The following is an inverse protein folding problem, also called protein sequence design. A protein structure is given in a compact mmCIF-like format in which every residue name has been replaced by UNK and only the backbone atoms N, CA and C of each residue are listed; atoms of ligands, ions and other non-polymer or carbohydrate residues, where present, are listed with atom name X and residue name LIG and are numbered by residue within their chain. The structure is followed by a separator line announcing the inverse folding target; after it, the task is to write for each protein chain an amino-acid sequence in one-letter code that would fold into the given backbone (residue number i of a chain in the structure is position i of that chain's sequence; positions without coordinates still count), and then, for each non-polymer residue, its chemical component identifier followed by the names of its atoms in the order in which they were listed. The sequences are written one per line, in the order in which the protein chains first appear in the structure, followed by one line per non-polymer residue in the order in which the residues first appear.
data_IF_040603570515
#
_entry.id   IF_040603570515
#
_cell.length_a   1.000
_cell.length_b   1.000
_cell.length_c   1.000
_cell.angle_alpha   90.00
_cell.angle_beta   90.00
_cell.angle_gamma   90.00
#
_symmetry.space_group_name_H-M   'P 1'
#
loop_
_entity.id
_entity.type
_entity.pdbx_description
1 polymer ?
#
# COMPACT_ATOMS: atom_id res chain seq x y z
N UNK A 1 16.37 -1.63 -35.26
CA UNK A 1 15.36 -1.55 -33.88
C UNK A 1 14.43 -0.45 -34.38
N UNK A 2 13.52 -0.61 -33.25
CA UNK A 2 12.17 -0.18 -33.20
C UNK A 2 12.25 0.76 -32.00
N UNK A 3 11.14 2.06 -32.08
CA UNK A 3 11.78 3.41 -31.00
C UNK A 3 11.70 2.73 -29.41
N UNK A 4 10.83 1.66 -29.31
CA UNK A 4 10.52 0.76 -27.87
C UNK A 4 11.73 0.22 -27.60
N UNK A 5 13.02 -0.62 -28.50
CA UNK A 5 14.53 -1.03 -28.28
C UNK A 5 15.14 -0.09 -27.70
N UNK A 6 15.28 1.17 -28.43
CA UNK A 6 15.80 2.42 -28.34
C UNK A 6 15.41 2.83 -26.85
N UNK A 7 14.61 3.18 -26.57
CA UNK A 7 13.75 3.90 -25.11
C UNK A 7 14.47 2.50 -24.49
N UNK A 8 13.67 1.10 -24.09
CA UNK A 8 14.46 -0.07 -23.38
C UNK A 8 16.14 0.15 -23.32
N UNK A 9 16.81 0.33 -24.06
CA UNK A 9 18.56 0.49 -24.05
C UNK A 9 18.75 1.33 -23.42
N UNK A 10 18.28 2.79 -23.51
CA UNK A 10 18.32 3.93 -22.43
C UNK A 10 18.12 3.67 -21.62
N UNK A 11 17.19 3.54 -21.05
CA UNK A 11 16.61 2.66 -19.39
C UNK A 11 17.95 2.05 -18.59
N UNK A 12 18.21 1.39 -19.49
CA UNK A 12 19.29 0.12 -18.70
C UNK A 12 20.45 1.06 -18.96
N UNK A 13 21.08 1.86 -19.24
CA UNK A 13 21.91 2.90 -19.48
C UNK A 13 22.11 4.03 -18.55
N UNK A 14 21.29 4.11 -18.17
CA UNK A 14 20.96 5.52 -17.01
C UNK A 14 21.87 5.13 -15.77
N UNK A 15 22.61 5.59 -15.22
CA UNK A 15 23.33 5.62 -13.61
C UNK A 15 22.24 5.22 -12.90
N UNK A 16 22.35 4.50 -11.96
CA UNK A 16 21.38 3.58 -10.86
C UNK A 16 20.40 5.25 -9.94
N UNK A 17 21.33 5.84 -9.55
CA UNK A 17 21.09 6.90 -8.63
C UNK A 17 19.63 8.14 -9.60
N UNK A 18 20.40 8.32 -10.99
CA UNK A 18 19.52 8.90 -11.61
C UNK A 18 18.03 8.12 -12.01
N UNK A 19 17.94 6.84 -12.09
CA UNK A 19 17.13 6.13 -12.41
C UNK A 19 16.00 6.07 -11.32
N UNK A 20 16.33 5.59 -10.60
CA UNK A 20 15.52 5.93 -9.11
C UNK A 20 15.19 7.21 -8.61
N UNK A 21 15.54 8.26 -9.27
CA UNK A 21 15.37 9.43 -9.18
C UNK A 21 14.23 10.16 -9.97
N UNK A 22 14.04 9.47 -11.10
CA UNK A 22 13.33 9.60 -12.35
C UNK A 22 12.23 8.62 -11.68
N UNK A 23 12.23 7.42 -11.60
CA UNK A 23 10.82 7.23 -11.11
C UNK A 23 10.07 7.49 -9.82
N UNK A 24 11.21 7.97 -9.00
CA UNK A 24 10.32 8.89 -7.52
C UNK A 24 9.82 10.18 -8.14
N UNK A 25 10.41 10.98 -9.16
CA UNK A 25 9.67 12.13 -9.35
C UNK A 25 8.25 11.25 -10.35
N UNK A 26 8.46 10.74 -11.43
CA UNK A 26 7.31 10.25 -12.46
C UNK A 26 6.17 9.67 -11.13
N UNK A 27 6.63 9.20 -9.84
CA UNK A 27 5.61 8.52 -8.65
C UNK A 27 4.78 9.88 -8.36
N UNK A 28 5.59 10.54 -7.79
CA UNK A 28 4.92 12.11 -7.30
C UNK A 28 4.00 12.64 -8.36
N UNK A 29 4.42 13.16 -9.51
CA UNK A 29 3.81 13.31 -10.33
C UNK A 29 2.56 12.22 -10.79
N UNK A 30 2.73 10.93 -10.41
CA UNK A 30 1.53 10.51 -11.09
C UNK A 30 0.29 10.64 -9.79
N UNK A 31 1.25 10.35 -8.64
CA UNK A 31 -0.24 10.01 -7.67
C UNK A 31 -0.05 11.65 -6.74
N UNK A 32 0.65 13.05 -6.61
CA UNK A 32 0.21 13.55 -6.03
C UNK A 32 0.88 13.53 -4.89
N UNK A 33 1.05 14.57 -3.97
CA UNK A 33 1.09 14.35 -2.45
C UNK A 33 -0.15 15.18 -2.12
N UNK A 34 -1.25 14.39 -0.48
CA UNK A 34 -2.05 14.80 -0.27
C UNK A 34 -2.17 14.39 0.92
N UNK A 35 -2.65 15.38 2.11
CA UNK A 35 -3.10 14.97 3.58
C UNK A 35 -4.83 14.05 3.48
N UNK A 36 -4.82 13.17 4.61
CA UNK A 36 -6.19 12.64 4.65
C UNK A 36 -7.00 13.45 5.23
N UNK A 37 -8.48 13.57 4.51
CA UNK A 37 -9.20 13.92 5.08
C UNK A 37 -9.75 14.55 6.42
N UNK A 38 -9.54 13.31 7.67
CA UNK A 38 -9.88 13.26 8.75
C UNK A 38 -8.70 13.28 9.28
N UNK A 39 -8.06 14.51 9.44
CA UNK A 39 -6.51 14.66 10.02
C UNK A 39 -6.37 15.30 11.25
N UNK A 40 -7.97 15.95 11.59
CA UNK A 40 -8.38 16.65 12.44
C UNK A 40 -8.41 15.71 13.98
N UNK A 41 -8.89 14.49 13.23
CA UNK A 41 -9.70 13.42 14.22
C UNK A 41 -8.14 12.77 14.88
N UNK A 42 -7.13 12.42 13.52
CA UNK A 42 -6.10 11.98 13.94
C UNK A 42 -4.93 12.57 14.64
N UNK A 43 -5.09 14.30 14.40
CA UNK A 43 -3.93 14.94 15.34
C UNK A 43 -4.33 14.99 17.00
N UNK A 44 -5.86 14.52 17.40
CA UNK A 44 -6.60 14.26 19.10
C UNK A 44 -5.91 13.04 19.33
N UNK A 45 -5.76 11.67 18.56
CA UNK A 45 -5.10 10.70 18.84
C UNK A 45 -3.72 10.34 18.95
N UNK A 46 -2.88 12.03 18.27
CA UNK A 46 -1.22 12.02 18.50
C UNK A 46 -1.14 12.63 20.35
N UNK A 47 -2.22 13.72 20.34
CA UNK A 47 -1.76 14.64 21.31
C UNK A 47 -2.41 13.10 22.48
N UNK A 48 -2.80 12.63 22.72
CA UNK A 48 -2.84 11.72 23.79
C UNK A 48 -3.30 9.66 22.73
N UNK A 49 -2.47 8.83 23.01
CA UNK A 49 -2.54 8.04 22.06
C UNK A 49 -3.07 7.14 22.97
N UNK A 50 -3.70 7.23 24.11
CA UNK A 50 -3.94 6.48 25.67
C UNK A 50 -5.42 6.54 25.71
N UNK A 51 -5.75 7.97 25.71
CA UNK A 51 -7.20 8.04 25.66
C UNK A 51 -8.25 8.12 24.68
N UNK A 52 -9.46 8.11 24.45
CA UNK A 52 -10.20 8.02 23.51
C UNK A 52 -10.87 9.55 23.23
N UNK A 53 -10.52 10.34 21.93
CA UNK A 53 -10.78 11.35 21.89
C UNK A 53 -12.09 11.50 20.98
N UNK A 54 -13.01 11.04 20.92
CA UNK A 54 -13.70 11.09 19.70
C UNK A 54 -15.40 10.90 20.79
N UNK A 55 -14.79 11.57 21.90
CA UNK A 55 -16.58 11.67 22.29
C UNK A 55 -17.16 10.43 22.37
N UNK A 56 -19.04 10.49 22.90
CA UNK A 56 -19.52 9.27 23.41
C UNK A 56 -19.98 8.97 22.18
N UNK A 57 -20.18 9.65 21.07
CA UNK A 57 -20.99 9.08 19.73
C UNK A 57 -20.49 8.04 19.52
N UNK A 58 -19.09 7.44 19.99
CA UNK A 58 -18.37 6.35 19.08
C UNK A 58 -18.20 5.96 17.92
N UNK A 59 -19.22 6.73 17.09
CA UNK A 59 -18.48 6.55 15.21
C UNK A 59 -17.36 6.32 14.87
N UNK A 60 -16.24 7.16 15.33
CA UNK A 60 -14.94 7.11 14.76
C UNK A 60 -13.81 6.21 15.90
N UNK A 61 -14.50 5.63 16.95
CA UNK A 61 -13.55 4.58 17.67
C UNK A 61 -13.12 3.25 16.63
N UNK A 62 -13.50 2.87 15.26
CA UNK A 62 -13.03 2.25 14.08
C UNK A 62 -11.31 3.21 14.21
N UNK A 63 -11.09 4.24 14.19
CA UNK A 63 -10.08 4.89 14.08
C UNK A 63 -8.80 4.67 15.09
N UNK A 64 -9.12 4.09 16.09
CA UNK A 64 -8.14 3.82 17.35
C UNK A 64 -7.35 2.53 16.81
N UNK A 65 -8.07 2.01 15.77
CA UNK A 65 -7.69 0.61 15.57
C UNK A 65 -6.29 1.08 14.89
N UNK A 66 -5.63 2.23 14.59
CA UNK A 66 -4.80 3.03 13.83
C UNK A 66 -3.79 3.57 15.19
N UNK A 67 -3.19 2.44 16.05
CA UNK A 67 -2.75 3.14 16.84
C UNK A 67 -0.96 3.58 16.96
N UNK A 68 -0.21 2.62 16.38
CA UNK A 68 0.91 2.22 16.26
C UNK A 68 1.61 3.72 15.54
N UNK A 69 1.30 4.38 14.71
CA UNK A 69 2.18 5.39 14.19
C UNK A 69 1.34 6.59 15.06
N UNK A 70 0.13 6.94 15.33
CA UNK A 70 -0.21 8.05 16.14
C UNK A 70 1.20 7.75 17.72
N UNK A 71 0.98 6.64 18.30
CA UNK A 71 2.23 6.47 19.60
C UNK A 71 3.04 6.59 18.85
N UNK A 72 3.94 6.21 18.04
CA UNK A 72 5.23 6.08 17.87
C UNK A 72 5.54 8.42 17.21
N UNK A 73 4.67 9.28 16.83
CA UNK A 73 4.76 10.01 16.32
C UNK A 73 4.35 10.82 17.67
N UNK A 74 4.13 10.58 18.53
CA UNK A 74 4.07 11.10 20.29
C UNK A 74 5.20 11.08 21.12
N UNK A 75 5.71 9.67 20.91
CA UNK A 75 6.51 9.37 21.74
C UNK A 75 7.94 10.14 21.59
N UNK A 76 7.95 10.75 19.93
CA UNK A 76 9.11 11.61 19.30
C UNK A 76 8.90 13.07 19.50
N UNK A 77 7.11 13.42 20.21
CA UNK A 77 7.02 14.64 20.45
C UNK A 77 6.57 15.52 19.13
N UNK A 78 6.26 14.64 18.25
CA UNK A 78 5.46 15.24 16.99
C UNK A 78 3.91 15.69 17.45
N UNK A 79 3.71 17.41 17.89
CA UNK A 79 2.28 17.62 17.93
C UNK A 79 2.04 18.54 16.51
N UNK A 80 0.64 18.26 16.79
CA UNK A 80 -0.01 19.54 15.46
C UNK A 80 -0.39 18.85 14.21
N UNK A 81 -1.27 19.55 13.03
CA UNK A 81 -1.73 18.74 11.99
C UNK A 81 -0.68 18.81 10.89
N UNK A 82 -0.03 19.88 10.28
CA UNK A 82 0.62 20.08 9.77
C UNK A 82 2.29 19.15 9.89
N UNK A 83 2.68 19.28 11.48
CA UNK A 83 3.91 18.48 11.44
C UNK A 83 3.83 16.62 11.57
N UNK A 84 2.34 16.46 12.09
CA UNK A 84 2.61 15.04 11.81
C UNK A 84 2.30 14.63 10.28
N UNK A 85 1.52 15.55 9.44
CA UNK A 85 1.48 15.27 7.71
C UNK A 85 2.96 14.96 7.46
N UNK A 86 3.78 16.37 7.78
CA UNK A 86 5.16 16.10 7.20
C UNK A 86 5.70 14.50 8.25
N UNK A 87 5.20 14.54 9.08
CA UNK A 87 5.69 12.87 9.56
C UNK A 87 5.26 11.87 8.80
N UNK A 88 4.25 11.23 8.49
CA UNK A 88 3.66 10.00 7.54
C UNK A 88 4.08 10.41 6.26
N UNK A 89 4.59 11.60 5.74
CA UNK A 89 5.02 11.47 4.75
C UNK A 89 7.31 11.15 4.62
N UNK A 90 7.51 11.62 5.63
CA UNK A 90 8.19 10.82 6.04
C UNK A 90 8.82 9.67 5.98
N UNK A 91 7.52 9.07 6.57
CA UNK A 91 7.40 7.57 6.27
C UNK A 91 7.42 6.98 4.97
N UNK A 92 6.67 7.57 4.40
CA UNK A 92 6.36 7.16 3.18
C UNK A 92 7.87 7.13 2.65
N UNK A 93 9.05 7.90 2.78
CA UNK A 93 9.70 7.83 2.15
C UNK A 93 10.46 6.63 2.40
N UNK A 94 11.13 6.31 3.70
CA UNK A 94 11.82 5.32 4.26
C UNK A 94 10.94 4.24 3.96
N UNK A 95 9.61 3.79 3.47
CA UNK A 95 8.73 3.06 2.99
C UNK A 95 9.69 2.50 1.31
N UNK A 96 9.20 3.93 0.86
CA UNK A 96 10.04 3.54 -0.71
C UNK A 96 11.68 3.10 -0.41
N UNK A 97 12.36 3.74 0.17
CA UNK A 97 13.89 3.28 0.43
C UNK A 97 13.86 1.94 0.92
N UNK A 98 12.93 1.15 1.88
CA UNK A 98 13.27 0.07 2.53
C UNK A 98 12.71 -0.95 1.51
N UNK A 99 11.97 -0.84 0.69
CA UNK A 99 11.18 -1.28 -0.92
C UNK A 99 12.33 -1.34 -1.74
N UNK A 100 13.54 -0.30 -1.81
CA UNK A 100 14.88 -0.43 -2.91
C UNK A 100 15.20 -1.42 -2.53
N UNK A 101 15.73 -1.27 -1.53
CA UNK A 101 16.88 -1.88 -0.37
C UNK A 101 16.41 -3.72 -0.89
N UNK A 102 15.18 -3.94 0.05
CA UNK A 102 14.32 -5.25 -0.31
C UNK A 102 15.04 -5.69 -1.59
N UNK A 103 14.62 -4.78 -2.57
CA UNK A 103 14.80 -5.13 -3.92
C UNK A 103 15.91 -5.52 -4.48
N UNK A 104 17.21 -4.51 -4.17
CA UNK A 104 18.55 -4.46 -4.37
C UNK A 104 19.30 -6.08 -3.73
N UNK A 105 18.53 -6.69 -2.16
CA UNK A 105 19.01 -7.43 -1.72
C UNK A 105 18.76 -8.58 -2.29
N UNK A 106 17.56 -9.02 -2.58
CA UNK A 106 17.02 -10.20 -3.41
C UNK A 106 16.41 -10.57 -4.85
N UNK A 107 17.08 -9.64 -5.32
CA UNK A 107 17.04 -8.95 -6.99
C UNK A 107 18.65 -9.18 -7.57
N UNK A 108 18.77 -10.42 -8.72
CA UNK A 108 19.81 -10.20 -9.11
C UNK A 108 20.30 -8.50 -10.20
N UNK A 109 21.75 -8.42 -10.18
CA UNK A 109 21.91 -7.08 -11.26
C UNK A 109 20.98 -6.99 -12.14
N UNK A 110 20.82 -7.76 -13.04
CA UNK A 110 20.56 -7.87 -14.32
C UNK A 110 19.01 -7.63 -14.34
N UNK A 111 18.09 -8.14 -13.74
CA UNK A 111 16.43 -7.83 -13.02
C UNK A 111 16.63 -6.56 -12.23
N UNK A 112 17.02 -5.99 -11.62
CA UNK A 112 17.09 -5.27 -10.42
C UNK A 112 15.93 -3.68 -10.77
N UNK A 113 16.30 -3.23 -12.24
CA UNK A 113 15.94 -1.97 -12.70
C UNK A 113 14.47 -2.49 -13.17
N UNK A 114 13.96 -3.61 -13.32
CA UNK A 114 12.52 -4.01 -14.04
C UNK A 114 11.97 -3.84 -12.58
N UNK A 115 12.74 -4.71 -11.56
CA UNK A 115 11.91 -4.62 -10.40
C UNK A 115 11.58 -3.05 -9.98
N UNK A 116 12.31 -2.08 -9.73
CA UNK A 116 12.35 -1.15 -9.22
C UNK A 116 11.09 -0.85 -10.01
N UNK A 117 11.25 -0.31 -11.05
CA UNK A 117 10.06 0.22 -12.18
C UNK A 117 8.84 -0.32 -11.70
N UNK A 118 8.67 -1.99 -11.57
CA UNK A 118 7.47 -2.18 -11.25
C UNK A 118 6.71 -1.90 -9.48
N UNK A 119 7.45 -2.05 -9.08
CA UNK A 119 7.81 -1.44 -7.16
C UNK A 119 7.21 0.17 -7.37
N UNK A 120 7.57 0.66 -8.12
CA UNK A 120 7.56 2.35 -8.07
C UNK A 120 5.93 2.69 -9.39
N UNK A 121 6.16 1.45 -10.21
CA UNK A 121 4.30 1.58 -11.01
C UNK A 121 3.23 0.72 -9.81
N UNK A 122 3.59 0.31 -8.98
CA UNK A 122 2.31 -0.05 -8.17
C UNK A 122 1.49 1.10 -7.45
N UNK A 123 0.34 1.08 -7.19
CA UNK A 123 -0.28 2.30 -6.71
C UNK A 123 0.25 2.42 -5.44
N UNK A 124 0.24 1.00 -4.62
CA UNK A 124 0.93 1.04 -3.29
C UNK A 124 2.01 1.93 -3.03
N UNK A 125 3.17 1.87 -3.92
CA UNK A 125 4.06 3.02 -3.79
C UNK A 125 3.82 4.24 -3.75
N UNK A 126 2.81 4.93 -4.38
CA UNK A 126 2.34 6.03 -4.50
C UNK A 126 1.19 6.58 -3.25
N UNK A 127 0.53 5.30 -2.85
CA UNK A 127 -0.80 5.48 -1.30
C UNK A 127 -0.32 6.51 -0.08
N UNK A 128 1.11 6.01 0.18
CA UNK A 128 1.53 6.49 1.65
C UNK A 128 1.64 8.13 1.28
N UNK A 129 1.74 8.50 -0.32
CA UNK A 129 2.04 10.35 -0.75
C UNK A 129 1.10 10.86 -0.88
N UNK A 130 -0.18 10.52 -1.61
CA UNK A 130 -1.18 10.82 -1.94
C UNK A 130 -2.55 10.68 -0.51
N UNK A 131 -2.06 9.74 0.45
CA UNK A 131 -3.07 9.95 1.33
C UNK A 131 -2.13 9.97 2.66
N UNK A 132 -1.06 11.04 2.85
CA UNK A 132 -0.39 10.95 4.35
C UNK A 132 -1.04 11.16 4.89
N UNK A 133 -1.01 9.70 5.75
CA UNK A 133 -1.27 8.91 7.00
C UNK A 133 -0.59 8.03 7.53
N UNK A 134 -1.94 6.91 8.17
CA UNK A 134 -1.25 5.57 8.70
C UNK A 134 -0.99 4.38 7.56
N UNK A 135 -1.14 4.90 6.09
CA UNK A 135 -0.77 4.17 5.49
C UNK A 135 0.59 4.11 5.32
N UNK A 136 1.40 4.68 5.14
CA UNK A 136 2.99 5.14 5.26
C UNK A 136 3.62 4.03 5.94
N UNK A 137 2.75 3.75 7.48
CA UNK A 137 3.59 2.93 8.56
C UNK A 137 3.15 1.44 8.33
N UNK A 138 1.39 1.45 7.78
CA UNK A 138 1.48 -0.01 7.15
C UNK A 138 2.25 -0.87 6.34
N UNK A 139 2.45 0.10 5.03
CA UNK A 139 3.13 -0.51 4.04
C UNK A 139 5.00 -0.63 4.23
N UNK A 140 5.42 0.27 5.43
CA UNK A 140 6.77 0.01 6.22
C UNK A 140 6.62 -1.21 6.45
N UNK A 141 5.66 -1.32 7.81
CA UNK A 141 5.78 -2.74 8.49
C UNK A 141 5.49 -3.55 7.77
N UNK A 142 4.88 -4.23 6.32
CA UNK A 142 4.40 -5.02 5.70
C UNK A 142 6.11 -5.13 4.88
N UNK A 143 6.87 -4.16 4.25
CA UNK A 143 7.80 -4.14 3.56
C UNK A 143 9.21 -4.97 4.68
N UNK A 144 9.29 -4.33 5.68
CA UNK A 144 9.98 -4.88 6.73
C UNK A 144 9.93 -6.48 7.06
N UNK A 145 8.64 -6.52 7.51
CA UNK A 145 8.16 -8.16 7.43
C UNK A 145 8.76 -8.63 6.13
N UNK A 146 8.71 -8.74 4.79
CA UNK A 146 8.80 -9.26 3.65
C UNK A 146 11.08 -9.06 3.22
N UNK A 147 11.09 -8.17 4.04
CA UNK A 147 13.11 -8.24 4.32
C UNK A 147 12.94 -9.35 5.01
N UNK A 148 12.47 -10.07 6.08
CA UNK A 148 12.66 -10.98 6.97
C UNK A 148 12.36 -12.49 6.33
N UNK A 149 12.18 -12.45 5.37
CA UNK A 149 11.60 -13.93 4.80
C UNK A 149 12.71 -15.08 4.96
N UNK A 150 13.74 -14.41 5.17
CA UNK A 150 15.13 -15.25 5.29
C UNK A 150 15.23 -15.88 6.87
N UNK A 151 14.62 -15.15 7.11
CA UNK A 151 14.40 -14.97 8.89
C UNK A 151 13.00 -14.84 9.59
N UNK A 152 12.70 -16.11 9.22
CA UNK A 152 10.64 -15.86 8.96
C UNK A 152 10.32 -15.26 11.00
N UNK A 153 11.26 -15.58 11.69
CA UNK A 153 11.15 -15.79 13.44
C UNK A 153 10.84 -14.46 13.36
N UNK A 154 12.10 -13.53 13.00
CA UNK A 154 11.97 -11.85 13.13
C UNK A 154 10.93 -11.24 12.31
N UNK A 155 9.96 -11.96 11.62
CA UNK A 155 8.97 -10.90 10.91
C UNK A 155 7.64 -11.04 12.20
N UNK A 156 7.95 -11.74 12.78
CA UNK A 156 6.67 -11.34 14.17
C UNK A 156 6.97 -10.10 14.66
N UNK A 157 8.11 -9.37 14.81
CA UNK A 157 8.41 -7.79 15.51
C UNK A 157 7.50 -6.97 14.79
N UNK A 158 8.02 -7.05 13.22
CA UNK A 158 6.87 -5.86 12.16
C UNK A 158 5.59 -6.49 12.40
N UNK A 159 5.09 -7.67 12.27
CA UNK A 159 3.85 -8.66 12.65
C UNK A 159 2.96 -7.80 14.14
N UNK A 160 3.73 -7.85 14.94
CA UNK A 160 3.24 -7.12 16.33
C UNK A 160 2.82 -5.59 16.00
N UNK A 161 3.55 -4.74 15.32
CA UNK A 161 3.12 -3.18 15.40
C UNK A 161 2.23 -3.41 13.93
N UNK A 162 2.55 -3.87 13.32
CA UNK A 162 0.96 -4.06 12.11
C UNK A 162 -0.37 -4.59 12.73
N UNK A 163 -0.04 -5.77 13.61
CA UNK A 163 -1.05 -6.06 14.39
C UNK A 163 -2.26 -4.42 15.70
N UNK A 164 -1.16 -3.64 15.90
CA UNK A 164 -1.46 -2.68 16.60
C UNK A 164 -1.51 -1.54 15.71
N UNK A 165 -1.43 -1.62 14.08
CA UNK A 165 -1.63 -0.38 13.30
C UNK A 165 -2.86 -0.50 12.47
N UNK A 166 -2.50 -1.62 11.39
CA UNK A 166 -4.10 -1.85 10.34
C UNK A 166 -4.17 -3.34 10.15
N UNK A 167 -4.37 -4.00 11.49
CA UNK A 167 -4.52 -5.26 11.28
C UNK A 167 -5.38 -6.09 10.62
N UNK A 168 -6.28 -5.17 10.37
CA UNK A 168 -7.04 -5.83 9.29
C UNK A 168 -6.64 -6.38 8.06
N UNK A 169 -6.00 -4.80 7.04
CA UNK A 169 -5.28 -4.91 6.09
C UNK A 169 -3.97 -5.96 6.24
N UNK A 170 -3.32 -5.80 7.09
CA UNK A 170 -2.11 -7.32 7.97
C UNK A 170 -2.53 -8.36 7.28
N UNK A 171 -3.99 -8.89 7.55
CA UNK A 171 -4.53 -10.37 8.19
C UNK A 171 -4.74 -10.29 6.43
N UNK A 172 -5.39 -9.66 5.63
CA UNK A 172 -5.78 -9.74 4.14
C UNK A 172 -4.62 -9.75 3.48
N UNK A 173 -3.83 -8.65 3.77
CA UNK A 173 -2.48 -9.44 3.16
C UNK A 173 -1.85 -10.61 3.49
N UNK A 174 -1.86 -10.89 4.59
CA UNK A 174 -1.45 -12.40 4.74
C UNK A 174 -2.01 -13.67 3.98
N UNK A 175 -3.16 -13.35 4.71
CA UNK A 175 -3.85 -14.31 3.47
C UNK A 175 -3.96 -14.34 2.17
N UNK A 176 -3.24 -13.14 1.13
CA UNK A 176 -3.07 -13.49 0.12
C UNK A 176 -1.67 -14.43 -0.33
N UNK A 177 -1.09 -13.77 0.50
CA UNK A 177 0.55 -14.30 0.87
C UNK A 177 0.96 -15.79 1.27
N UNK A 178 -0.16 -16.16 2.13
CA UNK A 178 -0.57 -17.43 2.19
C UNK A 178 -1.41 -18.21 1.27
N UNK A 179 -2.06 -18.29 0.46
CA UNK A 179 -2.74 -18.89 -0.81
C UNK A 179 -1.87 -18.88 -1.63
N UNK A 180 -0.96 -17.63 -1.60
CA UNK A 180 0.30 -17.72 -2.83
C UNK A 180 1.52 -19.08 -2.43
N UNK A 181 1.54 -18.90 -1.05
CA UNK A 181 2.55 -20.19 -1.07
C UNK A 181 1.70 -21.35 -0.44
N UNK A 182 0.61 -21.42 -0.38
CA UNK A 182 0.08 -22.82 -0.25
C UNK A 182 -0.06 -22.76 -1.83
N UNK A 183 -0.37 -22.51 -2.65
CA UNK A 183 -0.63 -22.98 -4.05
C UNK A 183 1.07 -23.15 -4.76
N UNK A 184 1.75 -22.86 -4.09
CA UNK A 184 2.81 -22.96 -4.98
C UNK A 184 3.43 -24.28 -4.59
N UNK A 185 3.29 -24.36 -2.92
CA UNK A 185 3.41 -25.56 -2.58
C UNK A 185 2.74 -27.08 -3.10
N UNK A 186 1.21 -26.93 -2.84
CA UNK A 186 0.33 -27.99 -4.09
C UNK A 186 1.03 -28.66 -5.16
N UNK A 187 1.71 -27.26 -5.96
CA UNK A 187 2.43 -27.25 -7.28
C UNK A 187 3.89 -27.80 -7.16
N UNK A 188 4.30 -28.04 -6.13
CA UNK A 188 5.50 -28.81 -5.76
C UNK A 188 6.77 -28.37 -6.07
N UNK A 189 6.41 -26.71 -5.70
CA UNK A 189 7.33 -25.61 -5.51
C UNK A 189 7.45 -25.39 -4.04
N UNK A 190 8.24 -26.10 -3.13
CA UNK A 190 8.46 -25.96 -2.11
C UNK A 190 9.34 -24.83 -1.44
N UNK A 191 9.17 -23.90 -0.70
CA UNK A 191 9.70 -22.93 0.11
C UNK A 191 9.50 -23.15 1.42
N UNK A 192 10.23 -23.86 2.56
CA UNK A 192 9.56 -23.66 3.77
C UNK A 192 10.30 -22.53 4.46
N UNK A 193 10.84 -21.67 4.26
CA UNK A 193 11.16 -20.98 5.05
C UNK A 193 9.89 -19.16 4.96
N UNK A 194 9.26 -19.50 3.06
CA UNK A 194 7.82 -19.05 3.28
C UNK A 194 7.07 -19.19 3.96
N UNK A 195 6.79 -20.89 3.93
CA UNK A 195 5.43 -21.24 4.77
C UNK A 195 6.09 -20.29 6.67
N UNK A 196 6.72 -20.72 7.10
CA UNK A 196 7.26 -20.36 8.49
C UNK A 196 7.31 -19.04 8.62
N UNK A 197 7.34 -17.95 7.46
CA UNK A 197 7.34 -16.39 7.60
C UNK A 197 5.87 -16.40 7.11
N UNK A 198 4.72 -16.97 6.69
CA UNK A 198 3.04 -16.77 6.97
C UNK A 198 2.91 -16.90 8.40
N UNK A 199 3.48 -17.60 9.27
CA UNK A 199 3.14 -18.38 10.29
C UNK A 199 3.24 -17.31 11.44
N UNK A 200 4.85 -16.92 11.40
CA UNK A 200 5.22 -16.16 12.61
C UNK A 200 4.72 -14.61 12.13
N UNK A 201 4.69 -13.97 10.86
CA UNK A 201 4.53 -12.90 10.25
C UNK A 201 2.54 -12.79 11.01
N UNK A 202 1.57 -13.73 10.31
CA UNK A 202 0.39 -14.01 11.33
C UNK A 202 0.69 -14.30 13.27
N UNK A 203 1.30 -14.59 13.41
CA UNK A 203 1.56 -14.52 14.93
C UNK A 203 1.59 -12.92 15.48
N UNK A 204 2.80 -12.58 15.02
CA UNK A 204 2.71 -11.19 15.15
C UNK A 204 2.07 -10.10 15.34
N UNK A 205 0.70 -10.57 13.75
CA UNK A 205 -0.51 -9.68 13.90
C UNK A 205 -1.00 -9.91 15.27
N UNK A 206 -1.19 -11.01 15.24
CA UNK A 206 -2.49 -11.61 16.38
C UNK A 206 -2.03 -11.24 17.54
N UNK A 207 -0.76 -11.40 18.69
CA UNK A 207 -0.36 -10.76 19.05
C UNK A 207 -0.21 -9.39 19.72
N UNK A 208 0.61 -8.33 18.38
CA UNK A 208 0.01 -7.02 18.27
C UNK A 208 -0.85 -6.65 18.71
N UNK A 209 -2.36 -7.58 18.18
CA UNK A 209 -3.61 -6.97 18.36
C UNK A 209 -4.47 -7.12 20.05
N UNK A 210 -3.58 -8.36 20.37
CA UNK A 210 -3.88 -8.60 21.84
C UNK A 210 -3.17 -7.17 22.60
N UNK A 211 -2.05 -6.68 22.44
CA UNK A 211 -1.42 -6.00 23.18
C UNK A 211 -1.45 -4.63 23.11
N UNK A 212 -2.66 -4.12 21.87
CA UNK A 212 -3.41 -3.19 21.40
C UNK A 212 -4.30 -3.31 22.11
N UNK A 213 -4.90 -4.31 22.64
CA UNK A 213 -6.60 -4.37 23.55
C UNK A 213 -5.98 -4.75 25.21
N UNK A 214 -4.87 -4.81 25.28
CA UNK A 214 -4.12 -4.93 26.77
C UNK A 214 -3.96 -3.38 27.09
N UNK A 215 -3.44 -2.77 25.84
CA UNK A 215 -3.46 -0.78 26.58
C UNK A 215 -4.94 -0.49 26.97
N UNK A 216 -5.46 -0.73 25.58
CA UNK A 216 -6.37 -0.21 26.09
C UNK A 216 -7.64 -0.61 27.38
N UNK A 217 -7.06 -1.41 27.85
CA UNK A 217 -7.94 -1.80 29.27
C UNK A 217 -7.02 -1.39 30.46
N UNK A 218 -5.74 -1.11 30.07
CA UNK A 218 -5.55 -0.71 30.77
C UNK A 218 -5.51 1.02 31.12
N UNK A 219 -5.61 1.45 30.08
CA UNK A 219 -6.10 2.97 29.98
C UNK A 219 -7.53 3.05 30.29
N UNK A 220 -8.14 2.32 30.70
CA UNK A 220 -9.87 2.51 30.33
C UNK A 220 -10.15 3.03 28.98
N UNK A 221 -9.99 2.56 28.02
CA UNK A 221 -10.05 2.77 26.53
C UNK A 221 -11.15 1.71 25.82
N UNK A 222 -12.55 1.96 25.87
CA UNK A 222 -13.49 0.38 25.54
C UNK A 222 -14.00 1.02 24.14
N UNK A 223 -13.73 0.89 23.02
CA UNK A 223 -13.83 1.00 21.58
C UNK A 223 -15.39 0.47 21.49
N UNK A 224 -16.29 0.97 21.07
CA UNK A 224 -17.45 0.65 20.86
C UNK A 224 -17.58 0.35 19.19
N UNK A 225 -17.25 1.04 18.75
CA UNK A 225 -16.89 0.49 17.03
C UNK A 225 -15.76 0.49 16.37
N UNK A 226 -16.05 -1.11 16.27
CA UNK A 226 -14.60 -1.76 15.47
C UNK A 226 -14.49 -1.28 13.46
N UNK A 227 -13.28 -1.66 13.13
CA UNK A 227 -13.59 -1.33 11.87
C UNK A 227 -14.45 -2.55 10.76
N UNK A 228 -14.91 -3.31 11.45
CA UNK A 228 -15.21 -4.83 10.82
C UNK A 228 -16.76 -4.52 10.98
N UNK A 229 -17.26 -3.77 12.61
CA UNK A 229 -18.62 -3.42 12.80
C UNK A 229 -18.85 -2.06 11.94
N UNK A 230 -17.84 -1.12 11.83
CA UNK A 230 -18.60 -0.39 10.78
C UNK A 230 -18.43 -0.55 9.35
N UNK A 231 -17.73 -1.20 8.90
CA UNK A 231 -18.06 -2.09 7.77
C UNK A 231 -19.02 -2.66 7.16
N UNK A 232 -19.59 -3.73 8.19
CA UNK A 232 -20.76 -4.55 8.65
C UNK A 232 -22.35 -3.74 8.36
N UNK A 233 -22.13 -2.36 8.91
CA UNK A 233 -23.19 -1.33 9.48
C UNK A 233 -23.24 -0.62 7.40
N UNK A 234 -21.97 -0.58 6.52
CA UNK A 234 -22.14 0.08 5.80
C UNK A 234 -21.82 -0.83 4.17
N UNK A 235 -22.70 -2.35 4.80
CA UNK A 235 -21.73 -3.29 3.42
C UNK A 235 -22.58 -2.96 2.34
N UNK A 236 -23.74 -3.07 2.91
CA UNK A 236 -24.61 -2.67 1.50
C UNK A 236 -24.50 -1.35 0.65
N UNK A 237 -24.16 -0.47 1.13
CA UNK A 237 -23.42 0.71 0.67
C UNK A 237 -22.16 0.76 -0.06
N UNK A 238 -21.35 -0.18 -0.01
CA UNK A 238 -19.66 -0.77 -0.37
C UNK A 238 -20.18 -1.33 -1.39
N UNK A 239 -20.89 -2.31 -1.60
CA UNK A 239 -21.17 -3.23 -2.23
C UNK A 239 -21.66 -2.27 -3.62
N UNK A 240 -22.80 -1.36 -3.15
CA UNK A 240 -23.31 -0.57 -4.21
C UNK A 240 -22.32 0.09 -4.81
N UNK A 241 -21.25 1.22 -4.27
CA UNK A 241 -19.91 2.00 -4.68
C UNK A 241 -19.42 0.83 -5.54
N UNK A 242 -18.91 -0.31 -5.07
CA UNK A 242 -17.61 -1.42 -6.24
C UNK A 242 -18.53 -1.80 -7.39
N UNK A 243 -20.27 -1.82 -7.35
CA UNK A 243 -20.76 -2.04 -8.21
C UNK A 243 -21.31 -0.77 -9.54
N UNK A 244 -20.70 0.27 -9.19
CA UNK A 244 -20.70 1.24 -9.84
C UNK A 244 -19.80 1.24 -11.02
N UNK A 245 -18.55 0.85 -9.94
CA UNK A 245 -17.31 0.98 -10.62
C UNK A 245 -16.41 -0.01 -10.85
N UNK A 246 -16.78 -1.48 -11.12
CA UNK A 246 -15.94 -2.60 -10.63
C UNK A 246 -14.67 -2.65 -11.73
N UNK A 247 -14.60 -2.30 -13.10
CA UNK A 247 -13.54 -2.53 -13.90
C UNK A 247 -12.43 -1.35 -13.89
N UNK A 248 -13.06 -0.12 -12.86
CA UNK A 248 -12.00 1.01 -12.70
C UNK A 248 -12.14 0.76 -11.30
N UNK A 249 -12.06 0.27 -10.48
CA UNK A 249 -11.34 -0.27 -8.57
C UNK A 249 -10.81 -1.32 -9.22
N UNK A 250 -10.74 -2.21 -10.17
CA UNK A 250 -10.16 -3.50 -10.28
C UNK A 250 -8.93 -2.79 -11.08
N UNK A 251 -8.66 -2.05 -12.42
CA UNK A 251 -7.94 -1.52 -12.72
C UNK A 251 -6.58 -1.00 -11.86
N UNK A 252 -7.23 0.41 -10.99
CA UNK A 252 -7.00 1.15 -10.23
C UNK A 252 -6.00 0.63 -9.12
N UNK A 253 -6.31 -0.90 -8.47
CA UNK A 253 -5.43 -1.08 -7.85
C UNK A 253 -4.36 -1.77 -7.58
N UNK A 254 -4.16 -2.84 -8.82
CA UNK A 254 -2.44 -2.91 -9.48
C UNK A 254 -1.47 -2.01 -10.57
N UNK A 255 -2.91 -0.85 -11.29
CA UNK A 255 -2.72 0.06 -12.62
C UNK A 255 -1.62 -0.95 -13.43
N UNK A 256 -1.03 -0.43 -14.01
CA UNK A 256 -0.19 -1.07 -15.08
C UNK A 256 0.21 -2.25 -14.78
N UNK A 257 0.55 -2.46 -13.75
CA UNK A 257 1.40 -4.04 -13.02
C UNK A 257 0.04 -4.99 -13.41
N UNK A 258 -1.65 -5.11 -13.61
CA UNK A 258 -1.82 -5.98 -14.36
C UNK A 258 -1.85 -6.66 -15.80
N UNK A 259 -1.29 -5.35 -16.24
CA UNK A 259 -0.97 -5.94 -17.52
C UNK A 259 0.61 -6.58 -17.65
N UNK A 260 1.27 -6.90 -16.69
CA UNK A 260 2.39 -7.73 -16.26
C UNK A 260 1.89 -9.13 -15.66
N UNK A 261 1.26 -8.95 -14.77
CA UNK A 261 0.72 -10.09 -14.22
C UNK A 261 -0.31 -10.81 -15.21
N UNK A 262 -0.89 -10.56 -16.38
CA UNK A 262 -1.62 -10.84 -17.74
C UNK A 262 -0.74 -11.41 -18.36
N UNK A 263 0.17 -10.81 -18.92
CA UNK A 263 1.52 -11.25 -19.50
C UNK A 263 2.05 -12.81 -19.38
N UNK A 264 2.39 -12.73 -18.50
CA UNK A 264 2.79 -13.79 -17.77
C UNK A 264 1.73 -15.22 -17.14
N UNK A 265 0.79 -15.28 -16.91
CA UNK A 265 -0.51 -16.12 -16.86
C UNK A 265 -0.45 -16.89 -18.25
N UNK A 266 -0.41 -15.51 -19.15
CA UNK A 266 -0.64 -16.03 -20.63
C UNK A 266 0.59 -16.91 -21.28
N UNK A 267 1.77 -16.75 -21.04
CA UNK A 267 3.12 -17.37 -20.91
C UNK A 267 3.49 -18.69 -20.37
N UNK A 268 2.85 -18.74 -19.31
CA UNK A 268 2.71 -19.80 -17.94
C UNK A 268 2.19 -20.03 -17.21
N UNK A 269 0.51 -20.06 -17.78
CA UNK A 269 -0.43 -20.40 -16.68
C UNK A 269 -0.20 -20.89 -15.44
N UNK A 270 0.14 -22.28 -15.71
CA UNK A 270 0.31 -23.05 -14.52
C UNK A 270 1.56 -22.43 -13.26
N UNK A 271 2.66 -21.70 -13.96
CA UNK A 271 3.49 -21.43 -12.57
C UNK A 271 3.07 -19.69 -12.16
N UNK A 272 2.27 -19.31 -12.56
CA UNK A 272 1.95 -17.67 -12.25
C UNK A 272 0.39 -17.58 -12.11
N UNK A 273 -0.41 -18.87 -12.04
CA UNK A 273 -1.70 -19.29 -11.41
C UNK A 273 -2.06 -19.01 -9.89
N UNK A 274 -1.00 -19.27 -9.19
CA UNK A 274 -0.49 -18.62 -7.72
C UNK A 274 -0.85 -17.53 -7.40
N UNK A 275 0.00 -16.53 -8.18
CA UNK A 275 0.07 -14.77 -8.02
C UNK A 275 -1.38 -14.51 -8.36
N UNK A 276 -1.93 -14.99 -9.58
CA UNK A 276 -3.54 -14.48 -9.82
C UNK A 276 -4.74 -14.58 -8.97
N UNK A 277 -4.35 -15.73 -8.22
CA UNK A 277 -5.76 -16.39 -7.62
C UNK A 277 -4.94 -15.82 -6.18
N UNK A 278 -3.53 -15.61 -5.58
CA UNK A 278 -3.77 -14.61 -4.16
C UNK A 278 -4.33 -13.59 -4.64
N UNK A 279 -3.79 -12.93 -5.78
CA UNK A 279 -4.49 -11.14 -5.91
C UNK A 279 -6.22 -10.98 -6.17
N UNK A 280 -6.97 -12.19 -6.75
CA UNK A 280 -8.25 -11.94 -6.64
C UNK A 280 -8.86 -12.84 -5.49
N UNK A 281 -7.77 -13.50 -4.57
CA UNK A 281 -8.49 -13.61 -3.52
C UNK A 281 -8.60 -12.46 -2.38
N UNK A 282 -7.61 -11.20 -2.90
CA UNK A 282 -7.08 -10.08 -1.60
C UNK A 282 -7.97 -9.17 -2.63
N UNK A 283 -8.40 -9.36 -3.92
CA UNK A 283 -9.55 -8.48 -4.54
C UNK A 283 -11.17 -9.27 -3.46
N UNK A 284 -11.30 -10.19 -3.53
CA UNK A 284 -12.97 -10.51 -3.02
C UNK A 284 -12.89 -9.32 -2.02
N UNK A 285 -12.02 -9.22 -1.46
CA UNK A 285 -12.39 -8.09 0.01
C UNK A 285 -13.00 -6.85 -0.22
N UNK A 286 -12.52 -6.42 -1.43
CA UNK A 286 -12.92 -4.67 -1.30
C UNK A 286 -14.41 -4.40 -1.69
N UNK A 287 -15.35 -5.35 -1.71
CA UNK A 287 -16.69 -5.05 -1.99
C UNK A 287 -17.09 -4.04 -0.70
N UNK A 288 -16.34 -4.65 0.45
CA UNK A 288 -16.62 -4.61 1.95
C UNK A 288 -16.04 -3.72 2.45
N UNK A 289 -15.20 -2.84 1.61
CA UNK A 289 -14.25 -1.44 1.95
C UNK A 289 -14.96 -0.05 1.27
N UNK A 290 -14.65 0.96 1.94
CA UNK A 290 -15.19 2.08 1.45
C UNK A 290 -14.48 3.27 0.30
N UNK A 291 -12.67 2.78 0.49
CA UNK A 291 -11.64 3.33 -0.01
C UNK A 291 -11.10 2.03 -0.92
N UNK A 292 -11.87 1.71 -1.94
CA UNK A 292 -11.50 0.42 -2.44
C UNK A 292 -10.33 0.02 -3.53
N UNK A 293 -9.87 1.20 -3.99
CA UNK A 293 -8.63 1.33 -4.56
C UNK A 293 -7.32 1.17 -3.79
N UNK A 294 -7.48 2.36 -2.90
CA UNK A 294 -6.18 2.73 -1.99
C UNK A 294 -5.97 1.11 -1.20
N UNK A 295 -7.35 0.45 -0.45
CA UNK A 295 -7.29 -0.67 0.50
C UNK A 295 -6.30 -1.87 -0.73
N UNK A 296 -7.11 -2.21 -1.53
CA UNK A 296 -6.59 -3.16 -2.69
C UNK A 296 -5.47 -2.70 -2.77
N UNK A 297 -4.43 -1.84 -3.26
CA UNK A 297 -3.33 -1.71 -3.52
C UNK A 297 -2.22 -1.72 -2.09
N UNK A 298 -2.94 -1.53 -0.76
CA UNK A 298 -1.95 -1.87 0.35
C UNK A 298 -2.07 -3.56 0.50
N UNK A 299 -3.17 -3.93 0.43
CA UNK A 299 -3.30 -5.30 0.58
C UNK A 299 -2.71 -6.65 -0.16
N UNK A 300 -2.72 -5.86 -1.77
CA UNK A 300 -2.10 -6.91 -2.30
C UNK A 300 -0.41 -6.16 -3.08
N UNK A 301 -0.39 -5.42 -2.23
CA UNK A 301 0.99 -5.46 -2.41
C UNK A 301 2.02 -6.40 -1.63
N UNK A 302 2.19 -7.17 -0.47
CA UNK A 302 2.64 -8.15 -0.22
C UNK A 302 2.58 -9.36 -1.06
N UNK A 303 1.45 -9.38 -1.84
CA UNK A 303 1.46 -10.46 -2.67
C UNK A 303 2.25 -10.39 -4.11
N UNK A 304 2.22 -8.83 -4.39
CA UNK A 304 2.93 -9.03 -5.82
C UNK A 304 4.01 -8.88 -5.07
N UNK A 305 5.00 -7.97 -4.28
CA UNK A 305 6.12 -7.92 -3.70
C UNK A 305 6.89 -9.47 -3.92
N UNK A 306 6.54 -10.44 -2.90
CA UNK A 306 6.58 -11.80 -3.47
C UNK A 306 6.44 -12.71 -5.03
N UNK A 307 5.22 -12.61 -5.47
CA UNK A 307 5.16 -12.89 -6.55
C UNK A 307 5.33 -12.61 -7.48
N UNK A 308 5.89 -11.55 -7.55
CA UNK A 308 6.30 -10.69 -8.74
C UNK A 308 7.57 -9.75 -8.61
N UNK A 309 7.17 -8.74 -8.10
CA UNK A 309 8.30 -7.88 -7.75
C UNK A 309 9.74 -8.35 -7.16
N UNK A 310 9.95 -9.58 -6.27
CA UNK A 310 10.86 -10.17 -5.54
C UNK A 310 10.99 -11.31 -6.22
N UNK A 311 10.31 -11.65 -7.58
CA UNK A 311 10.93 -13.48 -7.71
C UNK A 311 11.63 -13.43 -8.90
N UNK A 312 12.57 -13.64 -8.92
CA UNK A 312 13.58 -13.73 -10.13
C UNK A 312 13.25 -14.21 -11.04
N UNK A 313 12.24 -15.56 -11.16
CA UNK A 313 11.87 -16.19 -12.31
C UNK A 313 11.08 -15.62 -13.06
N UNK A 314 9.72 -14.89 -12.35
CA UNK A 314 8.98 -13.70 -13.00
C UNK A 314 9.31 -12.88 -13.46
N UNK A 315 10.59 -12.61 -12.85
CA UNK A 315 11.19 -11.18 -14.01
C UNK A 315 12.35 -11.65 -14.87
N UNK A 316 13.07 -13.20 -14.73
CA UNK A 316 13.12 -13.46 -16.04
C UNK A 316 12.59 -14.11 -17.42
N UNK A 317 11.33 -14.43 -16.99
CA UNK A 317 10.39 -15.00 -17.90
C UNK A 317 9.73 -13.64 -18.74
N UNK A 318 10.09 -12.44 -18.38
CA UNK A 318 9.48 -11.24 -18.60
C UNK A 318 10.01 -10.76 -20.02
N UNK A 319 9.77 -10.29 -21.16
CA UNK A 319 10.49 -10.08 -22.25
C UNK A 319 11.30 -8.89 -22.36
N UNK A 320 12.53 -8.72 -22.71
CA UNK A 320 13.25 -7.76 -22.58
C UNK A 320 12.75 -6.42 -23.19
N UNK A 321 11.80 -6.16 -23.83
CA UNK A 321 11.43 -4.86 -24.24
C UNK A 321 10.09 -4.60 -23.10
N UNK A 322 9.88 -5.22 -21.95
CA UNK A 322 8.65 -4.84 -20.75
C UNK A 322 9.08 -3.50 -20.24
N UNK A 323 10.18 -3.71 -19.96
CA UNK A 323 10.90 -2.19 -19.21
C UNK A 323 10.47 -0.86 -19.87
N UNK A 324 10.78 -0.77 -20.94
CA UNK A 324 10.31 0.08 -22.16
C UNK A 324 9.05 0.55 -21.91
N UNK A 325 8.13 -0.52 -22.40
CA UNK A 325 6.74 -0.68 -22.17
C UNK A 325 5.80 -0.35 -21.11
N UNK A 326 6.43 -0.79 -20.07
CA UNK A 326 5.69 -0.72 -19.23
C UNK A 326 6.23 0.60 -18.52
N UNK A 327 7.34 1.05 -18.48
CA UNK A 327 7.19 2.89 -18.20
C UNK A 327 6.70 3.72 -18.93
N UNK A 328 6.67 3.06 -20.26
CA UNK A 328 5.68 4.00 -21.08
C UNK A 328 4.46 4.21 -21.19
N UNK A 329 3.54 2.60 -20.78
CA UNK A 329 2.28 2.45 -20.02
C UNK A 329 1.96 3.32 -19.02
N UNK A 330 3.28 3.16 -17.98
CA UNK A 330 2.98 3.96 -16.40
C UNK A 330 2.73 5.73 -16.50
N UNK A 331 3.77 5.92 -17.47
CA UNK A 331 3.78 7.40 -17.98
C UNK A 331 2.42 7.85 -18.73
N UNK A 332 2.47 7.11 -19.43
CA UNK A 332 0.68 7.56 -19.87
C UNK A 332 -0.28 7.36 -19.85
N UNK A 333 -0.52 5.95 -18.74
CA UNK A 333 -2.22 6.38 -18.32
C UNK A 333 -2.06 6.76 -16.63
N UNK A 334 -2.99 7.77 -16.84
CA UNK A 334 -2.83 8.52 -14.99
C UNK A 334 -3.87 7.28 -14.17
N UNK A 335 -3.02 7.56 -13.12
CA UNK A 335 -3.18 6.70 -12.09
C UNK A 335 -4.70 7.03 -11.73
N UNK A 336 -5.72 6.27 -11.95
CA UNK A 336 -7.14 6.72 -11.49
C UNK A 336 -7.92 6.07 -10.13
N UNK A 337 -8.09 6.72 -9.38
CA UNK A 337 -8.83 5.83 -8.05
C UNK A 337 -10.37 6.45 -7.60
N UNK A 338 -10.78 5.38 -6.37
CA UNK A 338 -12.05 5.28 -6.69
C UNK A 338 -12.00 5.33 -5.06
N UNK A 339 -12.88 6.54 -4.38
CA UNK A 339 -13.12 6.92 -2.99
C UNK A 339 -14.69 7.09 -3.35
N UNK A 340 -15.33 6.37 -1.99
CA UNK A 340 -16.94 6.69 -1.62
C UNK A 340 -17.88 6.29 -3.09
N UNK A 341 -17.38 5.76 -3.78
CA UNK A 341 -18.18 5.43 -5.21
C UNK A 341 -17.91 6.54 -5.91
N UNK A 342 -16.92 7.56 -5.94
CA UNK A 342 -16.51 8.56 -6.65
C UNK A 342 -15.48 8.43 -7.70
N UNK A 343 -15.54 8.45 -8.68
CA UNK A 343 -13.94 8.21 -9.41
C UNK A 343 -13.10 9.65 -9.78
N UNK A 344 -12.19 9.68 -9.26
CA UNK A 344 -10.84 10.67 -9.58
C UNK A 344 -9.87 10.46 -10.08
N UNK A 345 -9.69 11.32 -11.17
CA UNK A 345 -8.48 11.72 -12.24
C UNK A 345 -6.62 12.09 -11.66
N UNK A 346 -6.42 11.29 -10.75
CA UNK A 346 -4.98 11.65 -10.02
C UNK A 346 -5.43 13.03 -9.27
N UNK A 347 -4.55 13.29 -8.47
CA UNK A 347 -4.23 14.30 -7.52
C UNK A 347 -3.21 15.32 -7.60
N UNK A 348 -2.31 14.72 -8.46
CA UNK A 348 -1.04 15.96 -9.08
C UNK A 348 -2.05 17.14 -9.54
N UNK A 349 -3.19 17.53 -10.28
CA UNK A 349 -3.12 18.83 -10.33
C UNK A 349 -4.66 19.77 -9.45
N UNK A 350 -4.73 18.71 -8.23
CA UNK A 350 -5.22 19.04 -7.24
C UNK A 350 -4.54 19.57 -5.86
N UNK A 351 -3.15 19.33 -6.09
CA UNK A 351 -2.21 19.39 -5.22
C UNK A 351 -1.53 20.34 -5.69
N UNK A 352 -1.28 20.61 -6.93
CA UNK A 352 -1.01 22.00 -7.42
C UNK A 352 -1.77 23.30 -7.54
N UNK A 353 -3.24 23.19 -7.62
CA UNK A 353 -4.22 23.65 -7.32
C UNK A 353 -4.17 24.44 -5.58
N UNK A 354 -4.14 23.50 -4.91
CA UNK A 354 -4.19 23.74 -3.47
C UNK A 354 -2.27 24.38 -3.01
N UNK A 355 -1.29 23.92 -3.55
CA UNK A 355 -0.57 24.74 -2.99
C UNK A 355 -0.17 25.98 -3.64
N UNK A 356 -0.75 26.25 -5.03
CA UNK A 356 -0.91 27.70 -5.95
C UNK A 356 -2.30 28.08 -4.89
N UNK A 357 -3.42 28.00 -4.16
CA UNK A 357 -4.33 28.19 -3.67
C UNK A 357 -3.50 29.10 -2.20
N UNK A 358 -2.79 28.60 -1.43
CA UNK A 358 -2.04 28.15 -0.39
C UNK A 358 -0.82 29.47 -0.81
N UNK A 359 0.08 29.67 -1.83
CA UNK A 359 1.07 30.59 -2.35
C UNK A 359 0.30 31.79 -2.17
N UNK A 360 -0.56 31.50 -3.03
CA UNK A 360 -1.50 32.86 -4.01
C UNK A 360 -2.91 33.52 -3.27
N UNK A 361 -2.88 32.80 -2.71
CA UNK A 361 -4.44 33.25 -2.14
C UNK A 361 -5.52 32.63 -3.33
N UNK A 362 -5.24 32.56 -4.65
CA UNK A 362 -6.22 32.42 -5.69
C UNK A 362 -6.18 31.32 -6.04
N UNK A 363 -7.05 30.31 -6.11
CA UNK A 363 -7.42 29.07 -6.55
C UNK A 363 -8.41 28.30 -5.95
N UNK A 364 -9.31 27.41 -7.61
CA UNK A 364 -10.53 27.21 -7.13
C UNK A 364 -9.97 25.79 -6.34
N UNK A 365 -10.32 25.01 -4.97
CA UNK A 365 -10.17 24.13 -4.43
C UNK A 365 -11.44 23.32 -4.83
N UNK A 366 -11.77 22.21 -5.88
CA UNK A 366 -13.01 21.46 -6.02
C UNK A 366 -13.59 21.23 -4.78
N UNK A 367 -14.76 21.12 -4.67
CA UNK A 367 -15.99 21.36 -3.48
C UNK A 367 -15.94 19.71 -2.67
N UNK A 368 -15.20 18.69 -3.07
CA UNK A 368 -15.00 17.23 -2.59
C UNK A 368 -13.57 17.67 -1.60
N UNK A 369 -12.92 18.70 -1.70
CA UNK A 369 -11.29 18.75 -1.03
C UNK A 369 -11.62 19.96 0.11
N UNK A 370 -12.09 21.38 -0.35
CA UNK A 370 -12.44 22.38 0.24
C UNK A 370 -13.50 21.85 1.76
N UNK A 371 -14.01 20.93 1.78
CA UNK A 371 -14.97 20.78 3.09
C UNK A 371 -14.05 20.21 3.82
N UNK A 372 -12.36 19.65 3.86
CA UNK A 372 -11.71 19.01 4.59
C UNK A 372 -10.67 19.63 4.79
N UNK A 373 -10.21 20.89 4.33
CA UNK A 373 -9.42 22.17 4.52
C UNK A 373 -10.61 23.37 5.92
#
# INVERSE_FOLDING_TARGET
MTLLTRWDAWLRRIPTPVYLALLLAALVVHTGVWAMPNYGLTAMQVADPFGNPFGPTHEADYLLGTWFVWFVTWLIGIAGPRRTVLFTIGLAVVFLAAGVAVIRARVSPEHRRLAWLLFFALPAAGAPLYWAGGDSMTLLLMVLALAMVDRPLLAVLPGIALGMQHSEQGLVGLLGVGVLVLLRWVLGRHDRRLGWFVVWWGAGIVLGRFALRGIWAVCGVDPQNSRFQAAGHSLVKFVFQFLGHPGVIVWSGLGVVWLVVALLWQGAWRTYTPLVVACLVVLATIPVVEDQTRVFAIVAFPVVMLGLVTDERALTDLPGWIIGALALAWLAVPWIWVWRGIVFDGVFPQGVAWAMHQLTGHGYIPRPFGQFL
#
